data_IF_286012313661
#
_entry.id   IF_286012313661
#
_cell.length_a   1.000
_cell.length_b   1.000
_cell.length_c   1.000
_cell.angle_alpha   90.00
_cell.angle_beta   90.00
_cell.angle_gamma   90.00
#
_symmetry.space_group_name_H-M   'P 1'
#
loop_
_entity.id
_entity.type
_entity.pdbx_description
1 polymer ?
#
# COMPACT_ATOMS: atom_id res chain seq x y z
N UNK A 1 -11.03 -5.17 2.64
CA UNK A 1 -11.40 -4.27 1.38
C UNK A 1 -11.88 -3.07 2.07
N UNK A 2 -12.75 -2.99 2.68
CA UNK A 2 -12.80 -1.24 2.75
C UNK A 2 -12.32 -0.39 2.79
N UNK A 3 -11.39 -1.06 4.20
CA UNK A 3 -10.24 -0.45 5.13
C UNK A 3 -8.75 0.33 4.17
N UNK A 4 -8.81 -0.25 3.23
CA UNK A 4 -7.56 0.18 1.90
C UNK A 4 -7.95 1.21 1.18
N UNK A 5 -9.44 1.07 0.93
CA UNK A 5 -9.82 2.05 -0.21
C UNK A 5 -10.21 3.35 0.31
N UNK A 6 -10.03 3.58 1.38
CA UNK A 6 -10.19 5.13 2.24
C UNK A 6 -8.57 5.72 1.64
N UNK A 7 -7.33 5.08 2.33
CA UNK A 7 -6.46 6.18 2.01
C UNK A 7 -5.88 5.85 0.51
N UNK A 8 -6.81 4.94 -0.14
CA UNK A 8 -6.03 4.73 -2.12
C UNK A 8 -6.87 5.60 -2.32
N UNK A 9 -8.31 6.25 -2.11
CA UNK A 9 -9.36 7.01 -2.62
C UNK A 9 -8.71 8.16 -2.20
N UNK A 10 -7.99 8.82 -0.92
CA UNK A 10 -7.58 9.81 -0.61
C UNK A 10 -6.13 10.21 -1.33
N UNK A 11 -5.08 9.28 -1.08
CA UNK A 11 -4.14 8.90 -2.69
C UNK A 11 -4.75 9.82 -4.10
N UNK A 12 -5.76 9.26 -4.84
CA UNK A 12 -6.21 9.54 -5.90
C UNK A 12 -6.38 10.86 -6.35
N UNK A 13 -6.67 11.62 -4.85
CA UNK A 13 -7.45 13.11 -4.85
C UNK A 13 -6.14 13.96 -5.38
N UNK A 14 -4.95 13.89 -4.74
CA UNK A 14 -3.90 14.15 -4.88
C UNK A 14 -3.64 14.62 -6.66
N UNK A 15 -3.27 13.29 -7.03
CA UNK A 15 -2.99 14.13 -8.63
C UNK A 15 -4.28 14.63 -9.78
N UNK A 16 -5.28 14.30 -8.85
CA UNK A 16 -6.81 14.79 -9.54
C UNK A 16 -6.70 16.43 -9.01
N UNK A 17 -6.36 16.74 -8.06
CA UNK A 17 -6.16 18.31 -7.68
C UNK A 17 -5.30 19.21 -8.88
N UNK A 18 -3.78 18.17 -8.58
CA UNK A 18 -2.75 18.74 -9.60
C UNK A 18 -2.83 18.58 -11.34
N UNK A 19 -4.00 17.98 -11.66
CA UNK A 19 -4.10 18.12 -13.06
C UNK A 19 -5.62 19.35 -13.11
N UNK A 20 -6.48 19.47 -11.97
CA UNK A 20 -7.22 19.82 -12.32
C UNK A 20 -8.26 19.25 -12.84
N UNK A 21 -8.22 18.13 -12.97
CA UNK A 21 -9.27 17.23 -14.14
C UNK A 21 -9.21 15.81 -13.62
N UNK A 22 -10.25 15.05 -13.40
CA UNK A 22 -11.01 13.46 -13.52
C UNK A 22 -10.60 12.66 -14.75
N UNK A 23 -10.25 13.46 -15.66
CA UNK A 23 -9.96 12.29 -16.68
C UNK A 23 -8.67 11.73 -16.85
N UNK A 24 -8.45 11.15 -17.22
CA UNK A 24 -6.99 10.80 -17.47
C UNK A 24 -5.78 10.68 -18.58
N UNK A 25 -6.13 11.14 -19.32
CA UNK A 25 -5.51 11.29 -20.93
C UNK A 25 -5.12 13.21 -20.33
N UNK A 26 -5.81 14.30 -19.39
CA UNK A 26 -6.16 15.46 -18.99
C UNK A 26 -4.73 15.31 -18.06
N UNK A 27 -4.53 14.17 -16.87
CA UNK A 27 -3.86 14.25 -16.16
C UNK A 27 -2.89 13.79 -16.40
N UNK A 28 -2.27 12.79 -17.60
CA UNK A 28 -1.23 12.15 -18.65
C UNK A 28 -0.56 13.25 -19.64
N UNK A 29 -1.47 14.45 -19.88
CA UNK A 29 -1.04 15.93 -20.31
C UNK A 29 -0.17 16.86 -19.63
N UNK A 30 -1.27 17.04 -17.75
CA UNK A 30 -0.12 18.00 -17.12
C UNK A 30 0.94 17.12 -16.32
N UNK A 31 1.04 16.30 -16.59
CA UNK A 31 2.20 15.57 -16.47
C UNK A 31 3.63 16.26 -16.66
N UNK A 32 3.88 17.48 -16.54
CA UNK A 32 5.19 17.71 -17.34
C UNK A 32 6.12 17.52 -16.45
N UNK A 33 6.59 17.08 -14.73
CA UNK A 33 7.05 16.22 -14.01
C UNK A 33 6.18 14.90 -13.75
N UNK A 34 6.76 14.08 -13.41
CA UNK A 34 5.94 12.61 -13.16
C UNK A 34 5.03 13.30 -11.51
N UNK A 35 4.29 12.87 -11.55
CA UNK A 35 3.35 12.69 -9.73
C UNK A 35 4.17 11.96 -9.12
N UNK A 36 4.75 10.66 -9.68
CA UNK A 36 5.73 10.55 -8.51
C UNK A 36 7.09 10.95 -7.75
N UNK A 37 7.57 11.81 -8.66
CA UNK A 37 8.28 12.91 -8.14
C UNK A 37 8.11 14.07 -7.75
N UNK A 38 6.51 14.42 -7.99
CA UNK A 38 6.06 15.90 -6.87
C UNK A 38 5.59 15.37 -5.85
N UNK A 39 4.97 14.04 -5.44
CA UNK A 39 4.10 13.42 -4.74
C UNK A 39 4.40 11.83 -4.37
N UNK A 40 5.43 11.41 -3.78
CA UNK A 40 6.23 10.40 -3.62
C UNK A 40 5.26 9.69 -2.48
N UNK A 41 4.86 9.78 -1.52
CA UNK A 41 4.22 9.74 -0.45
C UNK A 41 2.90 9.00 -0.73
N UNK A 42 2.01 9.93 -1.84
CA UNK A 42 0.95 9.60 -2.58
C UNK A 42 0.85 8.98 -3.15
N UNK A 43 1.67 8.45 -4.00
CA UNK A 43 2.05 7.41 -5.02
C UNK A 43 2.68 6.29 -4.49
N UNK A 44 3.26 5.87 -3.17
CA UNK A 44 3.76 4.55 -2.60
C UNK A 44 2.88 4.38 -2.08
N UNK A 45 1.76 5.13 -1.00
CA UNK A 45 0.27 4.85 -0.68
C UNK A 45 -0.43 4.27 -1.11
N UNK A 46 -1.02 5.06 -2.38
CA UNK A 46 -1.73 4.32 -3.64
C UNK A 46 -1.02 3.16 -3.78
N UNK A 47 -0.02 2.66 -4.40
CA UNK A 47 0.56 1.21 -4.97
C UNK A 47 0.45 0.30 -3.83
N UNK A 48 1.05 0.62 -2.67
CA UNK A 48 0.79 -0.22 -1.08
C UNK A 48 -0.81 -0.53 -0.65
N UNK A 49 -1.53 0.50 -0.76
CA UNK A 49 -3.32 0.38 -0.87
C UNK A 49 -3.85 -0.50 -1.89
N UNK A 50 -3.58 0.15 -3.27
CA UNK A 50 -3.84 -0.65 -4.39
C UNK A 50 -3.45 -2.08 -3.98
N UNK A 51 -2.13 -2.62 -3.91
CA UNK A 51 -1.51 -4.04 -3.66
C UNK A 51 -2.19 -4.76 -2.92
N UNK A 52 -2.91 -4.40 -1.65
CA UNK A 52 -3.37 -4.34 -0.34
C UNK A 52 -5.25 -4.93 -0.93
N UNK A 53 -5.99 -4.16 -1.75
CA UNK A 53 -7.03 -4.48 -2.59
C UNK A 53 -6.69 -5.52 -3.67
N UNK A 54 -5.85 -5.61 -4.22
CA UNK A 54 -5.93 -7.15 -5.08
C UNK A 54 -5.75 -7.95 -4.50
N UNK A 55 -5.54 -8.42 -2.63
CA UNK A 55 -5.32 -9.06 -1.91
C UNK A 55 -4.14 -10.34 -2.51
N UNK A 56 -3.35 -10.23 -2.70
CA UNK A 56 -2.17 -11.09 -2.91
C UNK A 56 -1.13 -10.76 -1.58
N UNK A 57 -0.55 -11.68 -1.42
CA UNK A 57 0.77 -11.75 -0.85
C UNK A 57 1.41 -10.46 -0.69
N UNK A 58 2.18 -9.99 0.17
CA UNK A 58 2.05 -9.91 1.69
C UNK A 58 0.39 -9.71 1.97
N UNK A 59 -0.45 -9.29 1.35
CA UNK A 59 -2.26 -9.01 2.08
C UNK A 59 -2.91 -9.79 1.64
N UNK A 60 -2.64 -11.44 1.39
CA UNK A 60 -3.58 -12.06 1.09
C UNK A 60 -4.58 -13.01 2.07
N UNK A 61 -5.45 -11.87 2.63
CA UNK A 61 -6.04 -12.60 3.35
C UNK A 61 -7.16 -13.71 3.50
N UNK A 62 -7.86 -13.20 2.21
CA UNK A 62 -8.97 -14.00 1.88
C UNK A 62 -8.58 -15.88 1.28
N UNK A 63 -7.28 -15.85 0.78
CA UNK A 63 -6.95 -16.95 0.10
C UNK A 63 -6.20 -17.97 1.38
N UNK A 64 -5.94 -17.31 2.15
CA UNK A 64 -4.61 -17.98 3.09
C UNK A 64 -4.34 -19.13 3.79
N UNK A 65 -3.15 -19.93 2.65
CA UNK A 65 -3.10 -21.45 2.67
C UNK A 65 -2.55 -21.51 3.87
N UNK A 66 -1.97 -20.69 4.58
CA UNK A 66 -1.68 -21.21 5.77
C UNK A 66 -2.88 -21.56 6.88
N UNK A 67 -3.95 -20.65 7.19
CA UNK A 67 -5.15 -20.69 7.66
C UNK A 67 -6.06 -21.03 6.98
N UNK A 68 -6.72 -21.28 6.12
CA UNK A 68 -7.57 -21.11 5.35
C UNK A 68 -7.72 -22.19 4.41
N UNK A 69 -7.51 -23.48 4.31
CA UNK A 69 -6.49 -24.15 3.37
C UNK A 69 -7.00 -23.73 2.01
N UNK A 70 -6.62 -22.54 1.47
CA UNK A 70 -6.94 -21.79 0.12
C UNK A 70 -8.30 -21.29 0.45
N UNK A 71 -8.69 -21.33 1.36
CA UNK A 71 -10.28 -20.11 1.17
C UNK A 71 -11.31 -20.48 0.83
N UNK A 72 -11.74 -19.30 -0.31
CA UNK A 72 -13.21 -19.63 -0.99
C UNK A 72 -12.46 -20.31 -2.44
N UNK A 73 -11.15 -20.59 -2.98
CA UNK A 73 -10.94 -21.93 -3.82
C UNK A 73 -11.11 -23.12 -3.58
N UNK A 74 -11.07 -23.20 -2.58
CA UNK A 74 -11.71 -25.10 -2.37
C UNK A 74 -12.82 -25.29 -2.94
N UNK A 75 -14.07 -24.93 -2.81
CA UNK A 75 -15.49 -25.10 -3.43
C UNK A 75 -15.54 -24.62 -4.98
N UNK A 76 -13.88 -24.70 -5.68
CA UNK A 76 -14.51 -24.34 -7.04
C UNK A 76 -13.03 -24.95 -7.97
N UNK A 77 -13.98 -25.46 -8.67
CA UNK A 77 -12.62 -26.57 -9.49
C UNK A 77 -13.05 -26.66 -11.10
N UNK A 78 -11.70 -26.65 -11.74
CA UNK A 78 -11.59 -26.87 -13.01
C UNK A 78 -10.92 -25.24 -14.01
N UNK A 79 -12.31 -25.09 -14.75
CA UNK A 79 -12.51 -23.64 -15.37
C UNK A 79 -12.77 -22.54 -14.44
N UNK A 80 -13.86 -22.80 -13.50
CA UNK A 80 -14.03 -21.85 -12.64
C UNK A 80 -13.17 -21.16 -11.91
N UNK A 81 -12.15 -22.27 -11.43
CA UNK A 81 -10.55 -21.69 -10.41
C UNK A 81 -10.13 -21.50 -11.41
N UNK A 82 -9.54 -21.46 -13.01
CA UNK A 82 -9.20 -21.07 -13.33
C UNK A 82 -9.45 -19.30 -13.80
N UNK A 83 -10.39 -19.39 -13.97
CA UNK A 83 -11.01 -17.72 -13.81
C UNK A 83 -10.38 -16.62 -12.87
N UNK A 84 -11.05 -17.23 -11.31
CA UNK A 84 -10.23 -16.48 -10.22
C UNK A 84 -8.85 -15.80 -10.84
N UNK A 85 -7.99 -17.06 -11.05
CA UNK A 85 -6.42 -16.47 -10.64
C UNK A 85 -6.58 -15.50 -12.23
N UNK A 86 -7.27 -15.97 -13.69
CA UNK A 86 -7.39 -14.69 -14.66
C UNK A 86 -7.34 -13.32 -14.00
N UNK A 87 -8.64 -12.80 -13.14
CA UNK A 87 -9.36 -12.19 -12.75
C UNK A 87 -8.16 -11.51 -11.49
N UNK A 88 -7.77 -12.07 -10.87
CA UNK A 88 -6.43 -11.63 -10.26
C UNK A 88 -5.46 -10.92 -11.49
N UNK A 89 -5.20 -11.69 -11.96
CA UNK A 89 -4.15 -11.13 -12.89
C UNK A 89 -4.49 -10.13 -13.27
N UNK A 90 -5.52 -10.16 -13.79
CA UNK A 90 -6.35 -8.62 -14.71
C UNK A 90 -6.52 -7.93 -13.55
N UNK A 91 -6.41 -8.03 -12.67
CA UNK A 91 -6.58 -6.94 -11.43
C UNK A 91 -5.08 -6.17 -10.98
N UNK A 92 -4.13 -6.95 -10.96
CA UNK A 92 -3.21 -6.72 -10.56
C UNK A 92 -2.35 -5.84 -11.28
N UNK A 93 -2.54 -6.25 -12.81
CA UNK A 93 -2.52 -5.96 -14.40
C UNK A 93 -2.88 -4.30 -14.19
N UNK A 94 -4.64 -4.13 -13.72
CA UNK A 94 -5.33 -2.96 -14.17
C UNK A 94 -4.73 -2.13 -12.82
N UNK A 95 -4.14 -2.37 -11.68
CA UNK A 95 -3.91 -1.41 -11.10
C UNK A 95 -1.91 -1.01 -11.60
N UNK A 96 -1.47 -1.71 -12.15
CA UNK A 96 -0.39 -1.70 -12.49
C UNK A 96 -0.23 -0.23 -13.65
N UNK A 97 -1.39 -0.44 -14.24
CA UNK A 97 -2.01 0.54 -15.34
C UNK A 97 -2.14 1.96 -14.92
N UNK A 98 -2.77 1.75 -14.24
CA UNK A 98 -3.42 2.69 -13.42
C UNK A 98 -2.69 3.44 -12.94
N UNK A 99 -1.30 3.00 -11.90
CA UNK A 99 -0.18 3.86 -11.35
C UNK A 99 0.29 4.66 -12.27
N UNK A 100 0.85 3.37 -13.76
CA UNK A 100 1.47 4.49 -15.14
C UNK A 100 1.18 5.51 -15.17
N UNK A 101 -0.73 5.67 -15.51
CA UNK A 101 -1.10 6.63 -16.30
C UNK A 101 -1.01 7.64 -15.19
N UNK A 102 -1.55 7.50 -13.89
CA UNK A 102 -2.15 8.28 -12.64
C UNK A 102 -0.10 8.95 -12.14
N UNK A 103 0.61 8.17 -11.84
CA UNK A 103 1.87 8.58 -11.61
C UNK A 103 3.08 9.05 -12.34
N UNK A 104 3.08 8.03 -13.27
CA UNK A 104 4.34 7.88 -14.33
C UNK A 104 4.47 8.39 -15.39
N UNK A 105 3.28 9.44 -15.93
CA UNK A 105 3.08 9.87 -16.72
C UNK A 105 2.37 8.93 -18.11
N UNK A 106 2.07 8.28 -17.85
CA UNK A 106 1.76 7.68 -18.40
C UNK A 106 2.05 7.16 -20.02
N UNK A 107 1.22 6.92 -21.36
CA UNK A 107 1.68 6.97 -22.86
C UNK A 107 2.82 7.84 -23.26
N UNK A 108 3.20 8.95 -22.30
CA UNK A 108 4.07 10.10 -22.73
C UNK A 108 5.31 9.68 -22.39
N UNK A 109 6.39 10.23 -23.26
CA UNK A 109 7.58 9.67 -23.30
C UNK A 109 8.78 10.57 -24.66
N UNK A 110 10.06 10.60 -24.99
CA UNK A 110 10.17 11.38 -25.85
C UNK A 110 9.77 10.70 -27.19
N UNK A 111 9.48 11.36 -27.97
CA UNK A 111 9.08 11.07 -29.10
C UNK A 111 7.75 10.72 -29.57
N UNK A 112 7.04 10.30 -28.47
CA UNK A 112 5.81 9.67 -28.09
C UNK A 112 4.51 10.54 -28.62
N UNK A 113 4.46 11.81 -28.84
CA UNK A 113 3.34 12.77 -29.57
C UNK A 113 3.48 12.81 -30.66
N UNK A 114 4.85 11.99 -31.00
CA UNK A 114 4.63 12.14 -33.05
C UNK A 114 4.60 10.63 -33.39
N UNK A 115 4.65 9.74 -32.93
CA UNK A 115 3.99 8.56 -33.00
C UNK A 115 3.11 7.67 -32.04
N UNK A 116 1.76 7.58 -32.41
CA UNK A 116 0.75 7.07 -31.51
C UNK A 116 1.38 5.47 -30.71
N UNK A 117 2.03 4.89 -31.81
CA UNK A 117 2.83 2.82 -31.39
C UNK A 117 3.64 3.63 -30.55
N UNK A 118 4.31 4.51 -30.37
CA UNK A 118 5.59 4.53 -29.62
C UNK A 118 4.83 4.79 -28.26
N UNK A 119 4.25 5.96 -28.29
CA UNK A 119 3.47 6.17 -27.02
C UNK A 119 2.67 4.78 -25.90
N UNK A 120 1.64 4.22 -27.04
CA UNK A 120 1.28 2.49 -27.15
C UNK A 120 2.87 1.97 -26.37
N UNK A 121 3.50 1.85 -27.16
CA UNK A 121 4.92 1.05 -25.56
C UNK A 121 5.35 1.54 -24.93
N UNK A 122 5.47 2.73 -24.60
CA UNK A 122 5.99 3.35 -23.49
C UNK A 122 4.89 2.91 -21.90
N UNK A 123 3.97 3.14 -22.35
CA UNK A 123 2.38 2.60 -21.61
C UNK A 123 2.80 1.44 -21.18
N UNK A 124 2.74 0.35 -21.99
CA UNK A 124 3.44 -0.78 -21.86
C UNK A 124 4.22 -1.06 -21.05
N UNK A 125 5.21 -0.59 -21.29
CA UNK A 125 6.95 -0.66 -20.51
C UNK A 125 6.56 -0.32 -18.97
N UNK A 126 6.36 1.15 -18.70
CA UNK A 126 5.91 1.67 -17.61
C UNK A 126 4.94 0.88 -16.54
N UNK A 127 3.59 -0.19 -17.54
CA UNK A 127 3.11 -0.78 -16.69
C UNK A 127 3.35 -2.21 -16.47
N UNK A 128 4.14 -2.84 -17.18
CA UNK A 128 5.03 -4.21 -17.02
C UNK A 128 6.43 -3.73 -15.97
N UNK A 129 6.99 -2.41 -15.87
CA UNK A 129 7.58 -2.16 -14.59
C UNK A 129 6.81 -2.50 -13.70
N UNK A 130 5.53 -1.60 -13.45
CA UNK A 130 4.89 -1.39 -12.44
C UNK A 130 4.90 -2.91 -11.50
N UNK A 131 3.92 -3.71 -12.65
CA UNK A 131 3.69 -5.37 -12.58
C UNK A 131 4.84 -6.06 -12.14
N UNK A 132 6.07 -5.64 -12.72
CA UNK A 132 7.00 -6.91 -11.88
C UNK A 132 7.81 -6.19 -10.42
N UNK A 133 7.27 -5.27 -9.99
CA UNK A 133 7.87 -4.46 -8.76
C UNK A 133 6.67 -5.52 -8.00
N UNK A 134 5.33 -5.53 -8.32
CA UNK A 134 4.14 -5.96 -7.15
C UNK A 134 4.83 -7.72 -7.27
N UNK A 135 5.29 -8.53 -8.70
CA UNK A 135 5.46 -9.85 -8.54
C UNK A 135 6.87 -9.55 -7.46
N UNK A 136 8.02 -8.78 -7.51
CA UNK A 136 9.29 -8.57 -6.62
C UNK A 136 8.87 -8.95 -5.12
N UNK A 137 7.88 -7.55 -4.87
CA UNK A 137 6.98 -7.31 -3.43
C UNK A 137 6.76 -8.10 -3.27
N UNK A 138 6.27 -9.71 -3.74
CA UNK A 138 5.44 -10.43 -3.75
C UNK A 138 6.54 -11.86 -2.71
N UNK A 139 7.78 -11.71 -3.50
CA UNK A 139 8.48 -12.81 -3.24
C UNK A 139 9.40 -12.36 -2.59
N UNK A 140 9.53 -10.88 -1.45
CA UNK A 140 10.28 -10.61 -0.52
C UNK A 140 9.87 -9.78 0.54
N UNK A 141 8.38 -10.06 1.06
CA UNK A 141 7.86 -9.34 2.25
C UNK A 141 6.97 -10.64 2.68
N UNK A 142 7.39 -10.57 4.00
CA UNK A 142 6.43 -11.66 4.64
C UNK A 142 4.93 -11.36 4.90
N UNK A 143 4.16 -12.39 5.05
CA UNK A 143 2.77 -11.96 4.92
C UNK A 143 2.58 -11.69 5.94
N UNK A 144 1.58 -10.17 6.54
CA UNK A 144 0.61 -9.39 7.16
C UNK A 144 0.01 -10.09 7.82
N UNK A 145 -0.69 -9.84 9.26
CA UNK A 145 -1.95 -10.55 9.99
C UNK A 145 -2.58 -9.39 9.74
N UNK A 146 -4.47 -9.99 9.53
CA UNK A 146 -5.38 -9.18 9.59
C UNK A 146 -5.30 -8.09 10.29
N UNK A 147 -4.79 -8.11 11.46
CA UNK A 147 -4.92 -6.71 12.62
C UNK A 147 -4.42 -6.16 12.47
N UNK A 148 -3.05 -6.35 12.07
CA UNK A 148 -1.59 -5.82 11.89
C UNK A 148 -1.76 -4.47 10.65
N UNK A 149 -2.52 -4.81 9.15
CA UNK A 149 -2.98 -4.41 8.47
C UNK A 149 -3.81 -3.49 8.83
N UNK A 150 -4.73 -3.81 9.52
CA UNK A 150 -6.13 -2.90 9.92
C UNK A 150 -5.27 -1.80 10.79
N UNK A 151 -4.60 -1.85 11.75
CA UNK A 151 -4.09 -0.84 12.42
C UNK A 151 -3.42 -0.28 11.23
N UNK A 152 -2.42 -0.54 10.48
CA UNK A 152 -1.65 0.04 9.72
C UNK A 152 -2.76 1.48 8.69
N UNK A 153 -3.36 0.42 8.61
CA UNK A 153 -4.45 1.64 7.74
C UNK A 153 -4.99 2.72 8.34
N UNK A 154 -5.82 2.41 9.08
CA UNK A 154 -6.53 3.38 10.11
C UNK A 154 -5.50 4.42 10.64
N UNK A 155 -4.33 3.87 11.20
CA UNK A 155 -3.55 4.38 12.34
C UNK A 155 -2.97 5.20 11.68
N UNK A 156 -2.16 4.88 10.52
CA UNK A 156 -0.87 5.36 9.91
C UNK A 156 -1.49 5.80 8.60
N UNK A 157 -1.80 4.91 7.89
CA UNK A 157 -1.51 5.57 6.24
C UNK A 157 -3.06 6.78 5.99
N UNK A 158 -4.39 6.43 6.49
CA UNK A 158 -5.52 7.33 6.07
C UNK A 158 -5.28 9.00 7.24
N UNK A 159 -4.30 8.91 8.43
CA UNK A 159 -4.31 10.37 9.19
C UNK A 159 -2.93 10.56 8.49
N UNK A 160 -2.15 10.16 7.94
CA UNK A 160 -0.52 10.35 6.93
C UNK A 160 -1.64 11.21 5.76
N UNK A 161 -2.25 10.67 5.03
CA UNK A 161 -3.14 10.94 3.53
C UNK A 161 -3.66 12.13 4.15
N UNK A 162 -4.73 12.02 5.25
CA UNK A 162 -5.31 13.68 5.49
C UNK A 162 -4.29 14.96 5.45
N UNK A 163 -3.39 14.74 6.24
CA UNK A 163 -2.71 15.35 6.84
C UNK A 163 -1.76 16.02 5.45
N UNK A 164 -1.31 15.22 4.51
CA UNK A 164 -0.68 15.48 3.11
C UNK A 164 -1.67 15.63 2.15
N UNK A 165 -2.74 15.37 1.78
CA UNK A 165 -3.81 16.00 1.23
C UNK A 165 -4.19 17.46 1.17
N UNK A 166 -3.70 17.70 3.02
CA UNK A 166 -4.49 19.35 3.30
C UNK A 166 -3.03 20.09 2.91
N UNK A 167 -1.92 19.91 3.39
CA UNK A 167 -1.05 20.64 3.20
C UNK A 167 -0.24 20.65 1.52
N UNK A 168 -0.40 19.52 0.83
CA UNK A 168 -0.08 19.53 -0.53
C UNK A 168 -1.31 20.48 -1.32
N UNK A 169 -2.63 20.81 -1.11
CA UNK A 169 -3.53 21.71 -1.57
C UNK A 169 -2.93 23.06 -1.43
N UNK A 170 -2.75 23.22 0.16
CA UNK A 170 -2.28 24.93 0.36
C UNK A 170 -1.24 25.18 -0.02
N UNK A 171 -0.19 24.28 0.08
CA UNK A 171 1.45 24.91 -0.46
C UNK A 171 0.95 25.32 -1.88
N UNK A 172 0.58 23.77 -2.49
CA UNK A 172 0.15 24.33 -4.33
C UNK A 172 -0.50 25.33 -4.59
N UNK A 173 -1.11 25.72 -3.51
CA UNK A 173 -1.87 27.09 -3.63
C UNK A 173 -1.06 28.73 -3.81
N UNK A 174 -0.19 28.21 -2.69
CA UNK A 174 0.45 29.34 -2.10
C UNK A 174 1.88 29.97 -3.11
N UNK A 175 2.54 28.67 -3.32
CA UNK A 175 3.42 28.68 -4.63
C UNK A 175 2.89 29.20 -5.73
N UNK A 176 1.83 28.90 -6.39
CA UNK A 176 1.70 29.49 -7.50
C UNK A 176 1.22 31.03 -7.30
N UNK A 177 0.40 31.28 -6.03
CA UNK A 177 0.66 32.87 -5.79
C UNK A 177 1.93 33.18 -5.94
N UNK A 178 2.78 32.95 -5.37
CA UNK A 178 4.31 33.44 -4.88
C UNK A 178 4.74 33.24 -6.84
N UNK A 179 4.45 32.83 -8.05
CA UNK A 179 5.01 32.86 -8.74
C UNK A 179 6.26 31.84 -9.06
N UNK A 180 5.93 30.85 -7.76
CA UNK A 180 7.56 29.54 -7.96
C UNK A 180 7.94 29.09 -9.46
N UNK A 181 8.89 28.59 -10.11
CA UNK A 181 8.99 27.86 -11.01
C UNK A 181 8.60 26.38 -10.68
N UNK A 182 8.16 25.59 -12.08
CA UNK A 182 7.66 24.41 -11.79
C UNK A 182 8.88 23.22 -10.90
N UNK A 183 9.94 23.14 -11.21
CA UNK A 183 10.84 22.58 -10.47
C UNK A 183 11.34 22.94 -9.53
N UNK A 184 10.70 24.14 -8.78
CA UNK A 184 11.31 24.55 -7.03
C UNK A 184 9.99 24.04 -6.61
N UNK A 185 8.88 24.39 -7.27
CA UNK A 185 7.61 23.89 -6.52
C UNK A 185 7.79 22.11 -6.01
N UNK A 186 8.18 20.95 -7.02
CA UNK A 186 8.39 20.06 -7.12
C UNK A 186 9.50 19.35 -6.21
N UNK A 187 10.71 20.50 -6.16
CA UNK A 187 11.45 20.27 -5.03
C UNK A 187 11.05 20.81 -3.51
N UNK A 188 10.19 21.56 -3.44
CA UNK A 188 9.39 21.61 -2.17
C UNK A 188 8.54 20.57 -1.78
N UNK A 189 7.56 20.51 -2.67
CA UNK A 189 6.73 19.24 -2.28
C UNK A 189 7.78 17.90 -2.23
N UNK A 190 8.47 17.54 -2.84
CA UNK A 190 9.30 16.36 -2.73
C UNK A 190 9.76 16.30 -1.36
N UNK A 191 10.26 17.51 -1.21
CA UNK A 191 10.78 17.61 0.48
C UNK A 191 10.29 17.27 1.58
N UNK A 192 8.44 18.38 1.47
CA UNK A 192 7.72 18.07 2.29
C UNK A 192 7.37 15.97 2.23
N UNK A 193 6.86 15.86 1.12
CA UNK A 193 6.40 14.44 0.94
C UNK A 193 7.61 13.34 2.19
N UNK A 194 8.83 13.50 2.05
CA UNK A 194 9.88 13.17 2.51
C UNK A 194 9.80 13.25 4.20
N UNK A 195 9.75 14.51 4.36
CA UNK A 195 9.23 15.55 5.82
C UNK A 195 8.43 14.26 6.43
N UNK A 196 7.31 14.37 6.09
CA UNK A 196 5.99 13.77 6.64
C UNK A 196 6.28 12.02 6.78
N UNK A 197 6.79 11.70 5.64
CA UNK A 197 7.65 9.98 5.17
C UNK A 197 7.55 9.68 6.89
N UNK A 198 9.04 10.44 7.46
CA UNK A 198 9.92 10.82 8.61
C UNK A 198 9.09 10.72 9.77
N UNK A 199 8.69 11.84 9.39
CA UNK A 199 7.45 12.33 10.74
C UNK A 199 6.86 10.91 11.02
N UNK A 200 5.85 10.93 10.32
CA UNK A 200 4.95 9.57 10.43
C UNK A 200 5.44 8.32 10.99
N UNK A 201 6.83 7.79 10.51
CA UNK A 201 7.91 6.85 10.91
C UNK A 201 7.77 6.68 12.41
N UNK A 202 8.43 8.08 12.68
CA UNK A 202 8.76 8.74 14.01
C UNK A 202 7.59 8.36 15.19
N UNK A 203 6.43 9.14 14.89
CA UNK A 203 5.43 9.08 15.35
C UNK A 203 4.69 7.32 15.89
N UNK A 204 4.77 6.77 15.04
CA UNK A 204 4.73 5.29 14.90
C UNK A 204 5.67 4.40 16.12
N UNK A 205 6.63 5.02 15.74
CA UNK A 205 7.81 4.23 16.45
C UNK A 205 7.34 4.66 17.79
N UNK A 206 7.63 5.61 18.31
CA UNK A 206 7.57 6.67 19.48
C UNK A 206 5.97 5.99 20.21
N UNK A 207 5.05 5.56 19.22
CA UNK A 207 3.37 5.05 19.77
C UNK A 207 3.74 3.22 20.10
N UNK A 208 4.95 2.60 19.35
CA UNK A 208 4.90 1.13 19.35
C UNK A 208 5.89 1.09 20.77
N UNK A 209 6.69 1.76 20.80
CA UNK A 209 7.87 1.91 22.30
C UNK A 209 6.93 2.08 23.57
N UNK A 210 6.11 2.49 23.40
CA UNK A 210 4.78 2.60 24.95
C UNK A 210 4.23 1.14 25.30
N UNK A 211 3.81 0.38 23.78
CA UNK A 211 3.25 -0.74 24.33
C UNK A 211 4.33 -1.96 25.28
N UNK A 212 3.71 -2.05 26.37
CA UNK A 212 4.01 -3.27 26.95
C UNK A 212 4.15 -4.39 26.53
N UNK A 213 4.65 -4.92 26.55
CA UNK A 213 5.96 -6.44 25.67
C UNK A 213 4.71 -7.49 26.53
N UNK A 214 3.79 -8.07 25.99
CA UNK A 214 2.85 -9.18 26.55
C UNK A 214 4.19 -9.78 27.29
N UNK A 215 3.73 -10.27 28.95
CA UNK A 215 4.55 -11.25 29.17
C UNK A 215 3.96 -12.66 28.57
N UNK A 216 5.15 -12.86 27.60
CA UNK A 216 4.94 -14.26 26.91
C UNK A 216 5.55 -15.58 28.15
N UNK A 217 5.75 -15.07 29.19
CA UNK A 217 5.98 -16.10 30.43
C UNK A 217 5.02 -16.57 30.76
N UNK A 218 4.59 -17.69 29.98
CA UNK A 218 2.91 -18.03 30.86
C UNK A 218 3.10 -18.03 32.08
N UNK A 219 2.20 -17.69 33.02
CA UNK A 219 2.08 -18.32 34.46
C UNK A 219 2.78 -19.64 34.50
N UNK A 220 3.09 -19.77 35.40
CA UNK A 220 3.69 -21.22 35.48
C UNK A 220 2.32 -22.04 35.90
N UNK A 221 1.66 -23.01 35.03
CA UNK A 221 0.28 -23.20 34.85
C UNK A 221 1.17 -24.61 36.25
N UNK A 222 -0.48 -24.82 36.84
CA UNK A 222 -0.03 -25.68 38.14
C UNK A 222 0.01 -27.16 37.50
N UNK A 223 1.44 -27.37 37.25
CA UNK A 223 1.51 -28.89 37.15
C UNK A 223 0.71 -29.32 38.00
N UNK A 224 -0.25 -30.83 37.51
CA UNK A 224 -0.53 -31.39 37.76
C UNK A 224 0.40 -32.08 38.55
N UNK A 225 0.97 -32.42 39.91
CA UNK A 225 1.88 -33.11 40.61
C UNK A 225 1.05 -34.20 40.94
N UNK A 226 0.88 -35.48 40.47
CA UNK A 226 0.49 -36.71 40.77
C UNK A 226 0.51 -36.49 42.63
N UNK A 227 -0.58 -36.80 43.66
CA UNK A 227 -0.39 -36.66 44.70
C UNK A 227 0.24 -37.72 45.20
N UNK A 228 1.95 -37.80 45.04
CA UNK A 228 2.80 -38.70 45.35
C UNK A 228 1.91 -38.86 46.84
N UNK A 229 1.88 -40.51 46.94
CA UNK A 229 1.32 -41.51 48.17
C UNK A 229 2.20 -41.55 49.30
N UNK A 230 3.68 -41.49 48.73
CA UNK A 230 5.21 -41.27 49.01
C UNK A 230 5.76 -40.37 49.97
N UNK A 231 5.00 -39.15 49.91
CA UNK A 231 4.95 -37.76 50.15
C UNK A 231 3.87 -36.91 51.46
N UNK A 232 3.38 -37.85 51.72
CA UNK A 232 2.08 -37.50 52.72
C UNK A 232 3.16 -38.13 54.28
N UNK A 233 3.70 -36.91 55.08
CA UNK A 233 3.84 -37.71 56.41
C UNK A 233 2.67 -38.03 56.92
N UNK A 234 2.94 -39.61 57.24
CA UNK A 234 1.96 -40.45 57.65
C UNK A 234 1.39 -41.64 57.11
N UNK A 235 1.82 -41.78 56.22
CA UNK A 235 0.72 -43.32 55.53
C UNK A 235 1.91 -44.32 55.69
N UNK A 236 3.08 -44.10 56.08
CA UNK A 236 3.83 -45.64 56.58
C UNK A 236 3.67 -46.20 58.21
N UNK A 237 2.84 -46.56 58.83
CA UNK A 237 2.55 -47.19 59.65
C UNK A 237 1.80 -48.34 59.71
#
# INVERSE_FOLDING_TARGET
>A
LISYEVPMVLSLIIPVMLSGSLSMNRMVLNQDIWYVAYAPLAAFIFFITSIAEVGRAPFDLTEAESELVAGFNIEYSGLKFGMFYVADFLHSFTISLLVSVIFLGGWRGPGAEASPLLGFVYLIVKTSLVNFLIIIERASLPRFRIDQMMDFTWKVLTPVMLVLLVLTALLEKLMIMVGMTPWLRTGVMFVLNIVLLFASDSIVRAHLARRPRPDVRGKERPVARPENFFSQPGSGA
#
